data_IF_229040868155
#
_entry.id   IF_229040868155
#
_cell.length_a   1.000
_cell.length_b   1.000
_cell.length_c   1.000
_cell.angle_alpha   90.00
_cell.angle_beta   90.00
_cell.angle_gamma   90.00
#
_symmetry.space_group_name_H-M   'P 1'
#
loop_
_entity.id
_entity.type
_entity.pdbx_description
1 polymer ?
#
# COMPACT_ATOMS: atom_id res chain seq x y z
N UNK A 1 11.76 39.70 -1.41
CA UNK A 1 11.98 40.73 -1.59
C UNK A 1 11.17 41.82 -2.09
N UNK A 2 9.90 41.02 -2.22
CA UNK A 2 8.45 41.76 -3.59
C UNK A 2 7.55 42.50 -2.28
N UNK A 3 7.43 42.82 -1.11
CA UNK A 3 6.15 42.98 -0.22
C UNK A 3 6.25 44.32 0.78
N UNK A 4 7.71 44.14 1.10
CA UNK A 4 8.35 45.39 2.13
C UNK A 4 8.35 46.47 1.73
N UNK A 5 8.86 46.85 -0.10
CA UNK A 5 9.10 47.73 -0.44
C UNK A 5 7.58 48.34 -1.10
N UNK A 6 6.33 47.44 -1.49
CA UNK A 6 5.66 48.92 -1.47
C UNK A 6 4.80 49.02 -0.54
N UNK A 7 4.70 48.65 0.69
CA UNK A 7 4.13 49.54 2.13
C UNK A 7 5.24 50.83 2.14
N UNK A 8 6.51 50.93 1.84
CA UNK A 8 7.18 52.05 2.89
C UNK A 8 6.65 52.92 1.80
N UNK A 9 6.57 52.79 -0.22
CA UNK A 9 6.35 54.16 -0.36
C UNK A 9 4.65 54.73 -0.70
N UNK A 10 4.12 54.09 -0.37
CA UNK A 10 2.83 54.42 0.23
C UNK A 10 2.56 55.30 1.63
N UNK A 11 3.66 55.52 2.37
CA UNK A 11 3.82 55.85 3.65
C UNK A 11 4.69 57.36 3.32
N UNK A 12 5.01 57.86 2.63
CA UNK A 12 5.82 59.18 2.20
C UNK A 12 4.80 60.19 1.27
N UNK A 13 3.58 59.85 0.76
CA UNK A 13 2.92 60.60 0.59
C UNK A 13 1.69 61.39 0.27
N UNK A 14 0.98 60.53 1.51
CA UNK A 14 -0.34 61.17 1.94
C UNK A 14 -0.39 61.63 3.32
N UNK A 15 0.17 62.32 4.25
CA UNK A 15 -0.34 62.69 5.36
C UNK A 15 -1.01 63.96 5.34
N UNK A 16 -2.34 63.68 5.53
CA UNK A 16 -3.16 65.01 5.64
C UNK A 16 -4.86 63.89 6.65
N UNK A 17 -5.38 62.84 6.49
CA UNK A 17 -6.21 62.60 7.28
C UNK A 17 -6.30 61.22 7.30
N UNK A 18 -5.71 60.29 8.27
CA UNK A 18 -5.72 58.69 9.02
C UNK A 18 -7.55 59.00 9.65
N UNK A 19 -8.32 58.37 8.60
CA UNK A 19 -9.45 58.00 8.75
C UNK A 19 -9.25 56.41 9.81
N UNK A 20 -9.69 56.55 11.03
CA UNK A 20 -9.55 55.18 12.21
C UNK A 20 -10.77 55.19 11.87
N UNK A 21 -11.02 53.56 11.85
CA UNK A 21 -12.09 52.86 11.59
C UNK A 21 -11.80 51.65 12.16
N UNK A 22 -11.72 51.45 13.68
CA UNK A 22 -11.81 49.72 14.21
C UNK A 22 -10.71 49.75 15.42
N UNK A 23 -10.48 50.46 16.78
CA UNK A 23 -10.30 50.29 17.90
C UNK A 23 -11.08 50.16 18.68
N UNK A 24 -10.86 49.33 20.06
CA UNK A 24 -12.30 48.83 21.42
C UNK A 24 -12.01 50.83 22.07
N UNK A 25 -11.26 51.47 21.83
CA UNK A 25 -10.93 52.89 22.39
C UNK A 25 -10.51 53.78 21.76
N UNK A 26 -11.06 55.34 21.51
CA UNK A 26 -10.47 56.49 20.93
C UNK A 26 -9.20 56.90 21.07
N UNK A 27 -7.87 57.07 20.61
CA UNK A 27 -6.56 57.69 21.69
C UNK A 27 -7.27 59.13 22.00
N UNK A 28 -6.41 58.92 23.08
CA UNK A 28 -6.10 60.73 23.68
C UNK A 28 -6.55 61.84 22.58
N UNK A 29 -5.75 61.98 22.07
CA UNK A 29 -5.42 62.72 20.89
C UNK A 29 -6.21 62.81 20.25
N UNK A 30 -7.48 62.17 19.78
CA UNK A 30 -8.59 61.74 18.24
C UNK A 30 -9.14 63.27 19.01
N UNK A 31 -9.67 64.07 17.66
CA UNK A 31 -11.00 65.52 17.96
C UNK A 31 -12.30 64.63 18.37
N UNK A 32 -13.02 65.34 18.94
CA UNK A 32 -14.27 65.34 18.80
C UNK A 32 -14.74 64.43 17.88
N UNK A 33 -15.57 63.59 17.75
CA UNK A 33 -16.03 63.17 16.38
C UNK A 33 -17.36 63.37 15.71
N UNK A 34 -16.68 63.73 14.89
CA UNK A 34 -17.52 64.30 13.55
C UNK A 34 -18.77 62.88 13.42
N UNK A 35 -20.26 62.93 13.51
CA UNK A 35 -20.82 62.42 12.90
C UNK A 35 -20.94 62.28 11.63
N UNK A 36 -21.02 61.62 10.75
CA UNK A 36 -21.09 61.63 9.32
C UNK A 36 -23.07 60.65 9.17
N UNK A 37 -23.56 61.45 8.48
CA UNK A 37 -25.27 60.63 8.21
C UNK A 37 -25.06 59.89 6.68
N UNK A 38 -25.14 58.64 6.04
CA UNK A 38 -25.43 58.51 5.23
C UNK A 38 -26.86 59.25 4.63
N UNK A 39 -26.48 59.85 3.77
CA UNK A 39 -27.44 60.57 2.87
C UNK A 39 -28.86 59.83 2.43
N UNK A 40 -28.82 58.25 2.49
CA UNK A 40 -29.51 57.13 1.83
C UNK A 40 -30.17 56.80 2.60
N UNK A 41 -29.71 56.71 4.50
CA UNK A 41 -30.69 55.78 5.44
C UNK A 41 -30.41 56.16 6.43
N UNK A 42 -31.51 56.37 7.31
CA UNK A 42 -31.61 56.98 8.63
C UNK A 42 -30.69 56.37 10.29
N UNK A 43 -30.52 55.06 10.27
CA UNK A 43 -29.67 54.58 11.18
C UNK A 43 -28.41 53.99 10.94
N UNK A 44 -27.35 54.49 10.05
CA UNK A 44 -26.06 54.05 9.83
C UNK A 44 -25.31 55.68 10.01
N UNK A 45 -25.11 56.34 11.14
CA UNK A 45 -23.97 57.44 11.33
C UNK A 45 -22.94 56.29 12.16
N UNK A 46 -21.97 57.22 10.90
CA UNK A 46 -20.33 56.79 11.31
C UNK A 46 -19.42 57.96 11.78
N UNK A 47 -18.52 57.35 13.04
CA UNK A 47 -18.11 58.24 13.99
C UNK A 47 -16.74 58.55 13.36
N UNK A 48 -16.41 59.65 13.01
CA UNK A 48 -15.03 60.04 12.20
C UNK A 48 -14.45 61.10 12.83
N UNK A 49 -13.26 60.13 13.55
CA UNK A 49 -12.41 61.18 14.06
C UNK A 49 -10.94 61.68 13.56
N UNK A 50 -10.63 62.85 13.52
CA UNK A 50 -9.60 63.51 13.07
C UNK A 50 -8.19 63.01 13.86
N UNK A 51 -7.43 62.75 13.82
CA UNK A 51 -6.26 61.96 14.27
C UNK A 51 -4.76 63.79 13.79
N UNK A 52 -4.78 64.19 15.30
CA UNK A 52 -3.74 65.31 14.90
C UNK A 52 -2.63 64.73 15.34
N UNK A 53 -1.09 66.03 15.04
CA UNK A 53 0.18 65.74 14.97
C UNK A 53 0.65 64.93 16.01
N UNK A 54 0.07 64.83 17.31
CA UNK A 54 0.13 64.42 18.42
C UNK A 54 -0.22 63.03 18.75
N UNK A 55 -0.76 62.43 18.01
CA UNK A 55 -1.06 60.95 17.81
C UNK A 55 -0.72 60.05 16.80
N UNK A 56 0.80 61.06 16.72
CA UNK A 56 1.77 60.12 15.50
C UNK A 56 2.71 59.25 16.82
N UNK A 57 3.30 59.60 17.46
CA UNK A 57 4.05 59.18 18.76
C UNK A 57 3.30 57.57 19.25
N UNK A 58 1.62 57.67 19.13
CA UNK A 58 0.67 56.95 19.81
C UNK A 58 0.89 55.76 18.95
N UNK A 59 0.38 56.53 17.45
CA UNK A 59 -0.03 55.27 16.27
C UNK A 59 1.38 54.56 16.30
N UNK A 60 2.80 55.30 16.13
CA UNK A 60 3.76 54.31 16.16
C UNK A 60 3.97 53.17 16.92
N UNK A 61 3.86 53.89 18.63
CA UNK A 61 3.93 52.76 19.34
C UNK A 61 3.08 52.00 19.20
N UNK A 62 2.14 51.43 18.91
CA UNK A 62 0.93 50.72 18.35
C UNK A 62 1.05 49.37 17.39
N UNK A 63 1.80 50.37 16.33
CA UNK A 63 2.20 49.82 15.11
C UNK A 63 3.79 49.14 15.72
N UNK A 64 4.35 49.40 15.98
CA UNK A 64 5.94 48.60 17.00
C UNK A 64 5.15 47.32 17.84
N UNK A 65 4.54 47.56 18.68
CA UNK A 65 3.75 46.43 19.59
C UNK A 65 2.85 45.38 18.39
N UNK A 66 1.98 45.54 17.66
CA UNK A 66 1.51 44.60 16.98
C UNK A 66 2.41 44.13 16.05
N UNK A 67 3.34 44.88 15.30
CA UNK A 67 4.74 43.78 14.63
C UNK A 67 5.58 42.71 15.83
N UNK A 68 5.77 43.68 17.01
CA UNK A 68 6.47 42.54 17.98
C UNK A 68 5.58 41.56 18.26
N UNK A 69 4.15 41.56 18.14
CA UNK A 69 3.40 40.62 18.76
C UNK A 69 3.64 39.44 17.45
N UNK A 70 3.55 39.94 16.37
CA UNK A 70 3.26 39.20 15.19
C UNK A 70 4.71 38.14 14.98
N UNK A 71 5.85 38.96 15.00
CA UNK A 71 7.25 38.23 15.26
C UNK A 71 7.35 37.74 16.70
N UNK A 72 6.59 37.62 17.39
CA UNK A 72 7.17 36.93 18.72
C UNK A 72 5.92 35.59 18.91
N UNK A 73 4.89 35.58 17.94
CA UNK A 73 4.16 34.38 17.62
C UNK A 73 4.29 33.29 16.53
N UNK A 74 5.13 34.37 15.32
CA UNK A 74 5.87 33.70 14.41
C UNK A 74 7.24 32.65 14.78
N UNK A 75 7.80 33.24 16.31
CA UNK A 75 9.04 32.79 16.46
C UNK A 75 8.48 31.39 17.30
N UNK A 76 7.41 31.77 18.10
CA UNK A 76 6.79 30.31 18.55
C UNK A 76 6.27 29.63 17.65
N UNK A 77 5.90 29.41 16.44
CA UNK A 77 5.54 28.23 15.60
C UNK A 77 6.47 27.87 15.04
N UNK A 78 7.46 28.55 14.20
CA UNK A 78 9.17 28.18 14.49
C UNK A 78 9.43 27.11 14.75
N UNK A 79 9.30 27.08 16.19
CA UNK A 79 9.83 27.02 17.02
C UNK A 79 8.99 25.38 17.83
N UNK A 80 7.73 25.18 17.37
CA UNK A 80 6.88 24.33 17.65
C UNK A 80 7.27 23.17 16.55
N UNK A 81 7.53 23.93 14.84
CA UNK A 81 7.49 23.11 13.73
C UNK A 81 9.08 22.91 14.30
N UNK A 82 10.04 23.25 14.72
CA UNK A 82 11.54 22.72 14.41
C UNK A 82 10.95 21.31 15.49
N UNK A 83 10.82 21.64 16.41
CA UNK A 83 10.75 20.32 17.55
C UNK A 83 9.62 19.29 16.77
N UNK A 84 8.76 19.59 16.20
CA UNK A 84 7.91 18.49 15.15
C UNK A 84 9.15 17.61 14.50
N UNK A 85 9.82 18.43 13.91
CA UNK A 85 10.62 17.98 12.85
C UNK A 85 11.82 17.34 13.26
N UNK A 86 12.19 17.59 14.44
CA UNK A 86 13.11 16.64 15.30
C UNK A 86 12.96 15.31 15.41
N UNK A 87 11.75 15.24 16.29
CA UNK A 87 10.45 13.70 16.64
C UNK A 87 10.87 13.13 15.46
N UNK A 88 10.06 13.75 13.99
CA UNK A 88 9.87 13.02 13.07
C UNK A 88 11.40 12.66 12.52
N UNK A 89 11.86 13.17 12.72
CA UNK A 89 13.88 12.84 12.32
C UNK A 89 14.13 11.77 12.84
N UNK A 90 13.91 11.53 14.41
CA UNK A 90 14.35 10.49 15.19
C UNK A 90 13.14 9.48 15.02
N UNK A 91 11.94 9.30 14.55
CA UNK A 91 11.32 8.01 14.23
C UNK A 91 11.84 7.74 12.85
N UNK A 92 12.04 8.75 11.81
CA UNK A 92 12.66 8.05 10.50
C UNK A 92 13.89 7.09 10.98
N UNK A 93 14.74 7.85 11.30
CA UNK A 93 15.93 7.09 12.16
C UNK A 93 15.86 5.79 12.77
N UNK A 94 14.76 5.70 13.48
CA UNK A 94 14.64 4.27 14.16
C UNK A 94 13.68 3.36 13.29
N UNK A 95 12.98 4.19 11.92
CA UNK A 95 12.73 3.24 11.11
C UNK A 95 14.22 2.55 10.52
N UNK A 96 14.48 3.40 9.95
CA UNK A 96 16.07 2.69 9.30
C UNK A 96 16.53 2.27 10.05
N UNK A 97 16.77 2.29 11.17
CA UNK A 97 17.51 0.84 11.65
C UNK A 97 16.51 -0.36 11.70
N UNK A 98 15.18 -0.22 11.91
CA UNK A 98 14.66 -1.33 11.81
C UNK A 98 14.37 -2.07 10.53
N UNK A 99 14.75 -1.31 9.26
CA UNK A 99 14.65 -1.76 7.99
C UNK A 99 16.03 -2.71 8.08
N UNK A 100 16.82 -2.39 8.36
CA UNK A 100 18.22 -2.56 8.37
C UNK A 100 18.26 -3.83 9.57
N UNK A 101 18.11 -3.94 10.27
CA UNK A 101 18.13 -5.03 11.37
C UNK A 101 16.90 -5.90 10.48
N UNK A 102 16.07 -6.01 9.91
CA UNK A 102 15.28 -6.48 9.26
C UNK A 102 16.07 -7.05 7.93
N UNK A 103 16.43 -6.74 7.20
CA UNK A 103 17.93 -6.81 6.09
C UNK A 103 18.22 -8.27 6.68
N UNK A 104 19.24 -7.85 7.74
CA UNK A 104 20.19 -8.97 8.26
C UNK A 104 19.21 -9.92 8.34
N UNK A 105 18.76 -9.78 8.84
CA UNK A 105 17.25 -11.55 9.64
C UNK A 105 17.64 -12.01 8.67
N UNK A 106 16.73 -11.11 7.42
CA UNK A 106 16.62 -12.11 6.09
C UNK A 106 17.74 -12.72 5.27
N UNK A 107 18.87 -11.77 5.63
CA UNK A 107 20.29 -12.26 4.91
C UNK A 107 20.70 -13.66 5.88
N UNK A 108 20.17 -13.63 7.11
CA UNK A 108 20.76 -15.13 7.92
C UNK A 108 19.96 -16.04 7.79
N UNK A 109 18.68 -15.63 7.63
CA UNK A 109 17.22 -16.73 7.06
C UNK A 109 17.96 -17.41 5.95
N UNK A 110 18.42 -16.85 4.87
CA UNK A 110 18.81 -17.11 3.37
C UNK A 110 19.72 -17.79 3.47
N UNK A 111 20.96 -17.75 4.45
CA UNK A 111 21.76 -18.14 4.48
C UNK A 111 21.53 -19.86 5.81
N UNK A 112 20.72 -19.58 6.65
CA UNK A 112 20.39 -20.75 7.50
C UNK A 112 19.76 -21.56 6.38
N UNK A 113 18.71 -21.04 5.35
CA UNK A 113 18.63 -22.43 4.47
C UNK A 113 19.89 -22.32 3.58
N UNK A 114 20.91 -23.42 4.19
CA UNK A 114 21.40 -23.65 3.51
C UNK A 114 21.12 -24.75 1.98
N UNK A 115 22.43 -23.98 1.40
CA UNK A 115 21.91 -24.60 -0.34
C UNK A 115 21.30 -25.35 -0.75
N UNK A 116 19.92 -24.89 -0.35
CA UNK A 116 18.70 -25.82 -0.29
C UNK A 116 18.77 -27.14 -1.51
N UNK A 117 19.49 -28.24 -0.32
CA UNK A 117 19.57 -29.46 -1.49
C UNK A 117 18.30 -30.41 -1.80
N UNK A 118 17.50 -30.60 -2.69
CA UNK A 118 16.24 -30.67 -2.81
C UNK A 118 16.63 -32.34 -2.52
N UNK A 119 15.65 -33.26 -1.71
CA UNK A 119 16.10 -34.55 -1.91
C UNK A 119 16.18 -35.69 -2.88
N UNK A 120 17.06 -36.50 -2.88
CA UNK A 120 17.34 -37.12 -4.08
C UNK A 120 16.70 -37.09 -4.93
N UNK A 121 16.50 -36.99 -6.06
CA UNK A 121 15.19 -37.80 -7.38
C UNK A 121 14.42 -36.14 -7.79
N UNK A 122 14.58 -35.04 -6.54
CA UNK A 122 14.00 -33.64 -6.64
C UNK A 122 15.00 -32.73 -7.22
N UNK A 123 14.16 -31.85 -8.06
CA UNK A 123 14.61 -30.78 -8.45
C UNK A 123 14.18 -29.37 -7.93
N UNK A 124 14.90 -28.20 -7.51
CA UNK A 124 15.19 -27.08 -7.24
C UNK A 124 14.69 -26.42 -7.89
N UNK A 125 13.09 -25.59 -8.09
CA UNK A 125 12.93 -24.75 -8.79
C UNK A 125 13.10 -23.06 -7.89
N UNK A 126 13.98 -22.12 -8.57
CA UNK A 126 14.22 -21.26 -7.51
C UNK A 126 13.03 -20.49 -7.43
N UNK A 127 12.75 -20.23 -8.34
CA UNK A 127 10.95 -19.17 -8.41
C UNK A 127 10.10 -19.17 -7.58
N UNK A 128 10.05 -20.13 -6.85
CA UNK A 128 9.26 -20.21 -5.24
C UNK A 128 9.85 -21.47 -4.32
N UNK A 129 10.91 -21.34 -4.51
CA UNK A 129 11.83 -22.26 -3.66
C UNK A 129 11.39 -23.38 -3.19
N UNK A 130 11.06 -24.18 -3.84
CA UNK A 130 10.27 -25.83 -3.81
C UNK A 130 10.90 -26.53 -4.27
N UNK A 131 11.13 -27.78 -3.90
CA UNK A 131 11.86 -28.97 -4.50
C UNK A 131 10.41 -29.95 -5.19
N UNK A 132 11.26 -30.00 -6.65
CA UNK A 132 9.35 -30.93 -7.37
C UNK A 132 9.98 -32.08 -7.68
N UNK A 133 9.04 -33.18 -8.04
CA UNK A 133 9.45 -34.71 -9.09
C UNK A 133 8.21 -34.97 -9.75
N UNK A 134 8.38 -35.24 -10.90
CA UNK A 134 7.55 -36.34 -11.71
C UNK A 134 7.48 -37.40 -11.76
N UNK A 135 7.03 -38.17 -11.49
CA UNK A 135 6.62 -39.48 -10.98
C UNK A 135 5.57 -40.28 -12.70
N UNK A 136 6.82 -41.33 -13.30
CA UNK A 136 6.06 -41.83 -14.43
C UNK A 136 4.90 -43.13 -13.92
N UNK A 137 5.09 -43.61 -12.89
CA UNK A 137 3.87 -44.11 -12.26
C UNK A 137 2.61 -43.74 -12.62
N UNK A 138 1.66 -44.73 -12.46
CA UNK A 138 0.09 -44.24 -12.81
C UNK A 138 -0.52 -44.47 -12.02
N UNK A 139 -1.19 -43.92 -11.01
CA UNK A 139 -1.52 -44.36 -9.89
C UNK A 139 -3.07 -43.00 -9.58
N UNK A 140 -3.77 -43.56 -8.87
CA UNK A 140 -4.97 -42.92 -8.48
C UNK A 140 -4.48 -41.37 -7.36
N UNK A 141 -5.43 -40.45 -7.49
CA UNK A 141 -5.46 -39.54 -6.88
C UNK A 141 -5.10 -39.53 -5.86
N UNK A 142 -5.44 -40.29 -4.61
CA UNK A 142 -5.35 -40.54 -3.62
C UNK A 142 -3.88 -41.36 -2.88
N UNK A 143 -3.73 -42.39 -4.16
CA UNK A 143 -2.19 -42.78 -4.14
C UNK A 143 -1.10 -42.53 -4.06
N UNK A 144 -1.62 -41.62 -5.42
CA UNK A 144 -0.04 -40.35 -5.46
C UNK A 144 0.04 -39.90 -4.76
N UNK A 145 -0.89 -38.54 -3.90
CA UNK A 145 -0.50 -37.74 -2.88
C UNK A 145 -0.18 -38.92 -1.89
N UNK A 146 -0.37 -40.00 -1.14
CA UNK A 146 -0.02 -40.91 -0.40
C UNK A 146 1.53 -40.98 -0.70
N UNK A 147 2.42 -41.00 -1.88
CA UNK A 147 3.90 -41.30 -2.72
C UNK A 147 4.38 -39.29 -2.33
N UNK A 148 3.74 -38.46 -2.64
CA UNK A 148 4.50 -37.14 -2.57
C UNK A 148 4.01 -37.17 -1.00
N UNK A 149 3.92 -37.84 0.04
CA UNK A 149 3.27 -37.38 1.57
C UNK A 149 4.23 -38.34 2.07
N UNK A 150 4.57 -40.07 1.98
CA UNK A 150 5.73 -40.34 2.06
C UNK A 150 7.28 -39.49 1.35
N UNK A 151 7.05 -38.92 0.44
CA UNK A 151 8.23 -38.14 0.27
C UNK A 151 8.42 -36.83 1.80
N UNK A 152 7.86 -36.55 2.83
CA UNK A 152 7.53 -35.14 3.11
C UNK A 152 7.17 -33.85 2.65
N UNK A 153 6.14 -34.46 1.70
CA UNK A 153 5.59 -33.20 0.70
C UNK A 153 3.72 -32.93 0.21
N UNK A 154 3.51 -32.84 -1.03
CA UNK A 154 1.98 -33.60 -1.13
C UNK A 154 2.25 -32.81 -2.91
N UNK A 155 1.04 -33.37 -3.10
CA UNK A 155 0.57 -33.25 -4.71
C UNK A 155 0.94 -31.27 -4.72
N UNK A 156 1.28 -31.18 -6.14
CA UNK A 156 1.95 -29.86 -6.57
C UNK A 156 0.43 -28.98 -6.45
N UNK A 157 0.53 -27.79 -5.91
CA UNK A 157 0.16 -26.44 -5.81
C UNK A 157 0.30 -25.09 -7.35
N UNK A 158 -0.64 -25.04 -7.90
CA UNK A 158 0.16 -24.51 -8.83
C UNK A 158 -0.43 -23.41 -8.85
N UNK A 159 0.30 -22.13 -9.28
CA UNK A 159 -0.06 -20.42 -9.72
C UNK A 159 0.65 -19.55 -10.44
N UNK A 160 0.11 -19.20 -10.92
CA UNK A 160 0.70 -17.85 -12.11
C UNK A 160 2.07 -17.69 -12.11
N UNK A 161 2.85 -18.29 -11.50
CA UNK A 161 4.43 -18.02 -11.57
C UNK A 161 4.92 -19.60 -11.93
N UNK A 162 4.49 -20.33 -11.69
CA UNK A 162 4.60 -21.90 -11.87
C UNK A 162 3.54 -22.58 -12.84
N UNK A 163 2.83 -21.92 -13.11
CA UNK A 163 1.83 -23.18 -13.95
C UNK A 163 2.44 -23.20 -15.28
N UNK A 164 2.85 -22.29 -15.82
CA UNK A 164 3.36 -22.45 -17.38
C UNK A 164 4.57 -23.53 -17.59
N UNK A 165 5.53 -23.47 -16.73
CA UNK A 165 6.79 -24.35 -16.55
C UNK A 165 6.34 -26.06 -16.32
N UNK A 166 5.02 -26.01 -15.14
CA UNK A 166 4.70 -27.40 -15.10
C UNK A 166 4.10 -27.87 -15.66
N UNK A 167 3.42 -27.37 -16.75
CA UNK A 167 2.46 -27.61 -18.12
C UNK A 167 3.23 -27.89 -18.98
N UNK A 168 4.38 -27.16 -19.18
CA UNK A 168 5.62 -27.67 -20.40
C UNK A 168 6.45 -29.09 -19.80
N UNK A 169 6.78 -29.34 -18.01
CA UNK A 169 7.14 -30.38 -18.01
C UNK A 169 6.59 -31.38 -18.51
N UNK A 170 5.06 -31.37 -17.62
CA UNK A 170 3.90 -32.75 -18.12
C UNK A 170 4.07 -33.12 -19.69
N UNK A 171 4.26 -31.67 -20.44
CA UNK A 171 4.23 -32.00 -22.04
C UNK A 171 5.29 -32.67 -22.50
N UNK A 172 6.32 -32.54 -21.79
CA UNK A 172 7.91 -32.73 -22.22
C UNK A 172 8.11 -34.74 -21.28
N UNK A 173 7.34 -35.56 -20.76
CA UNK A 173 7.05 -36.79 -19.69
C UNK A 173 5.99 -37.39 -20.49
N UNK A 174 5.22 -36.76 -21.39
CA UNK A 174 4.08 -37.30 -22.08
C UNK A 174 4.54 -39.21 -22.02
N UNK A 175 3.21 -40.07 -22.11
CA UNK A 175 3.94 -41.29 -21.69
C UNK A 175 2.32 -42.43 -21.75
N UNK A 176 2.65 -43.63 -21.08
CA UNK A 176 1.21 -44.10 -20.94
C UNK A 176 0.03 -43.95 -19.98
N UNK A 177 0.30 -43.02 -19.66
CA UNK A 177 -1.01 -42.24 -18.67
C UNK A 177 -0.95 -40.95 -19.01
N UNK A 178 -1.01 -40.47 -20.03
CA UNK A 178 -0.45 -39.04 -20.39
C UNK A 178 -1.02 -37.93 -19.95
N UNK A 179 -2.35 -37.92 -19.04
CA UNK A 179 -2.38 -36.26 -17.87
C UNK A 179 -1.55 -36.62 -16.39
N UNK A 180 -1.58 -35.52 -15.57
CA UNK A 180 -0.77 -35.66 -14.42
C UNK A 180 -1.37 -34.74 -13.29
N UNK A 181 -1.59 -35.86 -12.55
CA UNK A 181 -2.69 -35.31 -11.20
C UNK A 181 -2.03 -34.02 -10.29
N UNK A 182 -2.41 -33.23 -10.26
CA UNK A 182 -1.64 -32.09 -9.54
C UNK A 182 -3.28 -31.55 -7.93
N UNK A 183 -2.38 -31.50 -7.02
CA UNK A 183 -2.76 -30.60 -5.90
C UNK A 183 -4.11 -29.80 -5.69
N UNK A 184 -5.41 -30.32 -6.89
CA UNK A 184 -6.39 -29.54 -6.76
C UNK A 184 -7.16 -30.62 -6.16
N UNK A 185 -8.94 -30.23 -5.61
CA UNK A 185 -9.55 -30.89 -5.33
C UNK A 185 -11.31 -29.98 -4.64
N UNK A 186 -12.26 -30.27 -4.83
CA UNK A 186 -13.10 -30.15 -4.28
C UNK A 186 -14.24 -30.84 -3.47
N UNK A 187 -13.49 -31.94 -3.49
CA UNK A 187 -13.98 -32.97 -2.53
C UNK A 187 -14.84 -32.76 -1.22
N UNK A 188 -14.21 -31.63 -0.53
CA UNK A 188 -14.77 -31.43 0.21
C UNK A 188 -16.50 -30.65 0.36
N UNK A 189 -16.43 -29.23 -0.56
CA UNK A 189 -17.35 -28.91 -1.00
C UNK A 189 -17.42 -28.32 -2.40
N UNK A 190 -18.42 -29.37 -3.20
CA UNK A 190 -18.52 -29.06 -4.76
C UNK A 190 -18.71 -27.84 -5.37
N UNK A 191 -17.90 -27.80 -6.71
CA UNK A 191 -17.73 -26.43 -7.33
C UNK A 191 -16.45 -26.02 -6.24
N UNK A 192 -16.43 -25.87 -5.26
CA UNK A 192 -14.79 -25.12 -4.18
C UNK A 192 -13.47 -25.52 -4.54
N UNK A 193 -13.16 -25.61 -5.68
CA UNK A 193 -11.71 -26.25 -6.24
C UNK A 193 -10.55 -24.98 -5.10
N UNK A 194 -10.25 -26.15 -4.36
CA UNK A 194 -8.63 -25.55 -3.48
C UNK A 194 -7.82 -26.89 -3.99
N UNK A 195 -6.31 -25.92 -3.85
CA UNK A 195 -5.11 -26.24 -3.26
C UNK A 195 -4.60 -26.96 -2.11
N UNK A 196 -4.32 -27.89 -2.12
CA UNK A 196 -3.81 -29.20 -1.37
C UNK A 196 -3.18 -28.08 0.38
N UNK A 197 -2.57 -26.87 -0.29
CA UNK A 197 -2.05 -26.05 0.49
C UNK A 197 -2.89 -25.09 1.42
N UNK A 198 -4.06 -25.39 0.82
CA UNK A 198 -5.68 -24.56 1.49
C UNK A 198 -5.84 -23.01 0.61
N UNK A 199 -5.13 -23.03 -0.79
CA UNK A 199 -5.20 -21.72 -1.53
C UNK A 199 -6.09 -22.26 -2.25
N UNK A 200 -7.62 -21.05 -2.86
CA UNK A 200 -8.55 -21.45 -3.73
C UNK A 200 -7.24 -21.23 -4.54
N UNK A 201 -8.52 -22.06 -6.21
CA UNK A 201 -7.98 -21.98 -7.32
C UNK A 201 -8.71 -21.09 -8.07
N UNK A 202 -7.67 -19.99 -8.32
CA UNK A 202 -7.93 -18.59 -8.99
C UNK A 202 -7.92 -18.00 -9.87
N UNK A 203 -5.78 -18.19 -9.89
CA UNK A 203 -5.33 -17.86 -10.83
C UNK A 203 -4.51 -18.97 -12.60
N UNK A 204 -5.09 -19.96 -11.79
CA UNK A 204 -4.64 -20.79 -13.12
C UNK A 204 -6.12 -21.34 -13.66
N UNK A 205 -5.59 -21.47 -15.15
CA UNK A 205 -6.57 -21.52 -16.43
C UNK A 205 -6.85 -22.81 -16.61
N UNK A 206 -8.66 -23.45 -16.28
CA UNK A 206 -9.38 -24.63 -16.39
C UNK A 206 -9.07 -24.69 -18.03
N UNK A 207 -9.39 -25.79 -18.61
CA UNK A 207 -9.53 -26.05 -19.83
C UNK A 207 -11.18 -25.14 -20.04
N UNK A 208 -11.69 -25.21 -21.49
CA UNK A 208 -12.98 -24.77 -21.89
C UNK A 208 -14.15 -25.60 -21.32
N UNK A 209 -15.03 -25.00 -20.78
CA UNK A 209 -16.45 -25.56 -20.04
C UNK A 209 -15.82 -26.32 -18.81
N UNK A 210 -14.44 -26.58 -18.57
CA UNK A 210 -14.23 -27.40 -16.71
C UNK A 210 -13.92 -25.65 -15.58
N UNK A 211 -14.27 -26.62 -14.72
CA UNK A 211 -14.87 -28.02 -14.18
C UNK A 211 -16.07 -28.06 -14.44
N UNK A 212 -16.61 -29.32 -14.98
CA UNK A 212 -17.66 -29.74 -15.57
C UNK A 212 -18.66 -30.82 -14.65
N UNK A 213 -17.72 -31.26 -13.95
CA UNK A 213 -17.97 -32.73 -12.58
C UNK A 213 -18.60 -33.72 -13.43
N UNK A 214 -18.04 -34.08 -14.67
CA UNK A 214 -18.77 -34.90 -15.27
C UNK A 214 -19.06 -36.27 -14.66
N UNK A 215 -20.55 -36.86 -15.03
CA UNK A 215 -20.74 -37.89 -14.44
C UNK A 215 -21.56 -37.58 -13.18
N UNK A 216 -21.28 -36.23 -11.97
CA UNK A 216 -20.92 -36.36 -10.62
C UNK A 216 -20.26 -36.74 -10.22
N UNK A 217 -18.54 -37.66 -10.85
CA UNK A 217 -18.00 -37.76 -10.47
C UNK A 217 -16.76 -37.62 -10.02
N UNK A 218 -16.06 -35.85 -10.44
CA UNK A 218 -15.05 -35.43 -11.13
C UNK A 218 -14.38 -34.79 -10.07
N UNK A 219 -13.73 -35.20 -9.12
CA UNK A 219 -13.08 -34.23 -7.86
C UNK A 219 -11.98 -33.86 -7.65
N UNK A 220 -11.05 -34.83 -8.52
CA UNK A 220 -10.04 -33.94 -8.52
C UNK A 220 -9.10 -33.95 -9.93
N UNK A 221 -8.32 -32.39 -9.64
CA UNK A 221 -7.65 -32.00 -10.87
C UNK A 221 -6.29 -32.72 -11.32
N UNK A 222 -6.67 -32.86 -12.79
CA UNK A 222 -5.08 -32.81 -13.25
C UNK A 222 -4.96 -31.86 -14.25
N UNK A 223 -3.76 -31.69 -15.20
CA UNK A 223 -3.31 -31.27 -16.30
C UNK A 223 -3.48 -32.56 -16.99
N UNK A 224 -4.65 -31.69 -18.37
CA UNK A 224 -4.79 -32.67 -19.38
C UNK A 224 -4.43 -32.93 -20.80
N UNK A 225 -3.96 -33.68 -20.75
CA UNK A 225 -3.11 -33.78 -22.35
C UNK A 225 -3.96 -33.16 -23.27
N UNK A 226 -4.99 -33.18 -23.56
CA UNK A 226 -5.90 -33.26 -24.12
C UNK A 226 -6.04 -31.74 -24.77
N UNK A 227 -6.05 -30.94 -23.66
CA UNK A 227 -6.01 -29.52 -24.14
C UNK A 227 -4.51 -28.68 -24.08
N UNK A 228 -3.70 -29.44 -23.97
CA UNK A 228 -2.33 -29.19 -24.12
C UNK A 228 -2.25 -28.60 -22.74
N UNK A 229 -2.51 -29.65 -21.66
CA UNK A 229 -2.23 -30.03 -19.96
C UNK A 229 -2.59 -28.35 -19.72
N UNK A 230 -3.87 -28.08 -20.15
CA UNK A 230 -4.24 -26.72 -18.85
C UNK A 230 -5.47 -27.88 -17.65
N UNK A 231 -5.57 -27.28 -16.82
CA UNK A 231 -6.28 -28.19 -15.77
C UNK A 231 -7.65 -28.26 -16.15
N UNK A 232 -8.23 -29.40 -15.60
CA UNK A 232 -8.82 -30.05 -16.05
C UNK A 232 -9.57 -31.16 -14.51
N UNK A 233 -11.04 -30.97 -14.33
CA UNK A 233 -11.45 -32.37 -13.07
C UNK A 233 -11.51 -33.28 -13.53
N UNK A 234 -11.35 -34.47 -13.10
CA UNK A 234 -11.27 -36.13 -13.54
C UNK A 234 -11.53 -36.56 -12.31
N UNK A 235 -12.18 -37.87 -12.59
CA UNK A 235 -12.62 -39.00 -11.42
C UNK A 235 -11.23 -39.59 -10.53
N UNK A 236 -11.37 -39.11 -9.49
CA UNK A 236 -10.35 -39.70 -8.61
C UNK A 236 -9.11 -40.85 -8.39
N UNK A 237 -10.01 -41.97 -9.40
CA UNK A 237 -10.23 -42.95 -9.39
C UNK A 237 -8.81 -43.12 -10.86
N UNK A 238 -9.24 -42.22 -11.83
CA UNK A 238 -8.26 -42.80 -12.59
C UNK A 238 -6.48 -42.80 -12.60
N UNK A 239 -6.07 -43.12 -13.48
CA UNK A 239 -4.16 -43.50 -13.51
C UNK A 239 -3.75 -42.75 -13.94
N UNK A 240 -2.92 -41.87 -13.45
CA UNK A 240 -2.25 -40.86 -14.03
C UNK A 240 -0.80 -40.68 -13.88
N UNK A 241 0.14 -39.73 -14.52
CA UNK A 241 0.96 -39.77 -13.77
C UNK A 241 0.92 -38.52 -12.71
N UNK A 242 1.93 -37.98 -12.32
CA UNK A 242 1.82 -37.15 -10.88
C UNK A 242 2.91 -36.41 -10.41
N UNK A 243 2.71 -35.18 -9.90
CA UNK A 243 3.58 -34.13 -9.62
C UNK A 243 3.49 -34.04 -8.11
N UNK A 244 4.81 -34.55 -7.54
CA UNK A 244 4.90 -33.86 -5.81
C UNK A 244 5.46 -32.95 -5.91
N UNK A 245 5.82 -31.89 -4.73
CA UNK A 245 6.34 -31.06 -4.27
C UNK A 245 6.95 -31.06 -2.63
N UNK A 246 7.56 -30.37 -2.08
CA UNK A 246 8.37 -30.70 -1.02
C UNK A 246 8.98 -29.22 -1.06
N UNK A 247 8.96 -28.38 0.34
CA UNK A 247 9.19 -27.65 1.18
C UNK A 247 10.96 -27.37 1.24
#
# INVERSE_FOLDING_TARGET
>A
MGITFVLLVLFHQLMTRVVYAGVSSTPPCATEPVQIQDKGTPYNSVNMYFLDSSCQPIIQQEMGNAMLNVCTEKAKRDDVIKNQNNAITAKIQALEWKINDMLDKAARLKSSVGNATCRTGYVYYQQDNFCYKFYNDCKTWLEARQVCRQDGGDLISLNDRNFNFFKQLAQSKAGTCDSVWVGTTDVYVEGQWNWLNGARVSSVSWQPDQPDNFGNSEHCGDLTKMFGYMLNDDNCVQKLHFLCQIS
#
